data_IF_802734455531
#
_entry.id   IF_802734455531
#
_cell.length_a   1.000
_cell.length_b   1.000
_cell.length_c   1.000
_cell.angle_alpha   90.00
_cell.angle_beta   90.00
_cell.angle_gamma   90.00
#
_symmetry.space_group_name_H-M   'P 1'
#
loop_
_entity.id
_entity.type
_entity.pdbx_description
1 polymer ?
#
# COMPACT_ATOMS: atom_id res chain seq x y z
N UNK A 1 -52.58 17.68 -50.87
CA UNK A 1 -52.92 19.03 -50.20
C UNK A 1 -52.16 18.98 -48.63
N UNK A 2 -51.47 19.92 -48.91
CA UNK A 2 -51.67 20.98 -48.16
C UNK A 2 -51.92 21.45 -46.46
N UNK A 3 -51.14 21.59 -45.61
CA UNK A 3 -50.20 22.38 -45.65
C UNK A 3 -49.09 22.49 -44.62
N UNK A 4 -48.12 23.10 -44.52
CA UNK A 4 -46.96 23.79 -43.48
C UNK A 4 -47.34 25.06 -43.21
N UNK A 5 -47.33 24.96 -41.46
CA UNK A 5 -46.99 25.97 -40.88
C UNK A 5 -46.06 26.27 -39.65
N UNK A 6 -45.08 27.19 -40.21
CA UNK A 6 -44.10 27.18 -39.59
C UNK A 6 -44.30 28.78 -38.87
N UNK A 7 -43.79 28.94 -37.44
CA UNK A 7 -43.71 30.67 -37.01
C UNK A 7 -43.58 30.19 -35.43
N UNK A 8 -43.16 30.70 -34.21
CA UNK A 8 -41.49 31.97 -34.63
C UNK A 8 -41.43 32.54 -33.29
N UNK A 9 -40.38 32.07 -32.48
CA UNK A 9 -39.31 32.75 -31.56
C UNK A 9 -40.24 33.70 -30.61
N UNK A 10 -39.81 33.56 -29.01
CA UNK A 10 -39.98 34.41 -27.84
C UNK A 10 -38.58 34.24 -26.79
N UNK A 11 -37.41 34.67 -27.24
CA UNK A 11 -36.51 35.21 -25.99
C UNK A 11 -36.49 35.48 -25.02
N UNK A 12 -37.03 35.35 -23.46
CA UNK A 12 -36.64 36.05 -22.93
C UNK A 12 -35.02 35.74 -21.66
N UNK A 13 -34.29 36.43 -21.87
CA UNK A 13 -33.32 36.64 -20.81
C UNK A 13 -33.92 36.91 -19.51
N UNK A 14 -33.73 36.33 -18.46
CA UNK A 14 -33.66 36.99 -17.23
C UNK A 14 -31.90 36.75 -16.73
N UNK A 15 -31.50 38.19 -16.19
CA UNK A 15 -30.48 38.01 -15.65
C UNK A 15 -30.37 38.16 -14.27
N UNK A 16 -29.47 37.95 -13.18
CA UNK A 16 -29.04 38.13 -12.27
C UNK A 16 -29.38 37.90 -10.88
N UNK A 17 -28.97 37.17 -10.44
CA UNK A 17 -28.17 37.50 -8.86
C UNK A 17 -27.06 36.68 -8.56
N UNK A 18 -25.80 37.35 -8.88
CA UNK A 18 -24.67 36.66 -7.80
C UNK A 18 -24.70 36.89 -6.46
N UNK A 19 -24.83 36.28 -5.95
CA UNK A 19 -24.55 35.92 -4.77
C UNK A 19 -23.18 36.24 -4.11
N UNK A 20 -22.48 37.16 -3.92
CA UNK A 20 -21.46 37.61 -3.46
C UNK A 20 -21.26 37.25 -1.96
N UNK A 21 -20.66 36.05 -1.40
CA UNK A 21 -20.62 35.89 -0.41
C UNK A 21 -19.09 36.76 0.06
N UNK A 22 -18.58 37.92 1.02
CA UNK A 22 -18.13 38.58 1.38
C UNK A 22 -17.17 38.27 2.70
N UNK A 23 -16.54 37.23 2.31
CA UNK A 23 -15.89 36.66 4.18
C UNK A 23 -14.77 37.88 4.13
N UNK A 24 -15.44 38.61 5.08
CA UNK A 24 -14.60 39.80 5.67
C UNK A 24 -13.09 39.20 6.46
N UNK A 25 -12.43 40.01 5.89
CA UNK A 25 -10.97 39.47 6.70
C UNK A 25 -11.17 40.17 8.01
N UNK A 26 -10.67 38.49 8.75
CA UNK A 26 -10.31 38.70 10.24
C UNK A 26 -8.92 38.18 10.37
N UNK A 27 -7.94 39.54 10.42
CA UNK A 27 -6.45 39.29 11.33
C UNK A 27 -6.00 38.56 12.65
N UNK A 28 -6.17 36.83 12.15
CA UNK A 28 -6.13 36.15 13.33
C UNK A 28 -4.47 35.85 13.11
N UNK A 29 -3.59 36.26 13.78
CA UNK A 29 -2.21 35.92 14.24
C UNK A 29 -2.14 34.42 14.45
N UNK A 30 -2.18 33.72 13.40
CA UNK A 30 -1.52 32.18 13.68
C UNK A 30 -0.31 32.09 14.07
N UNK A 31 -0.40 31.59 15.65
CA UNK A 31 0.44 30.72 16.10
C UNK A 31 1.09 29.50 15.44
N UNK A 32 3.01 29.33 15.09
CA UNK A 32 3.13 28.51 14.20
C UNK A 32 3.22 26.83 15.13
N UNK A 33 2.30 26.42 14.08
CA UNK A 33 1.94 24.68 14.65
C UNK A 33 3.46 24.00 14.28
N UNK A 34 4.01 22.99 14.98
CA UNK A 34 5.48 22.38 14.70
C UNK A 34 5.59 21.80 13.57
N UNK A 35 5.89 21.18 13.46
CA UNK A 35 6.39 20.57 11.82
C UNK A 35 5.75 19.51 11.70
N UNK A 36 4.46 19.61 11.04
CA UNK A 36 4.18 18.21 10.31
C UNK A 36 5.09 17.06 9.32
N UNK A 37 5.43 16.07 9.91
CA UNK A 37 6.04 14.60 9.72
C UNK A 37 6.07 14.34 8.45
N UNK A 38 6.47 14.28 7.13
CA UNK A 38 6.40 14.22 5.66
C UNK A 38 5.22 13.12 5.62
N UNK A 39 3.87 13.38 4.79
CA UNK A 39 3.36 12.30 4.71
C UNK A 39 3.74 11.18 3.36
N UNK A 40 4.13 10.18 3.95
CA UNK A 40 4.33 9.49 2.82
C UNK A 40 2.96 9.18 1.76
N UNK A 41 3.40 9.46 0.51
CA UNK A 41 2.78 9.34 -0.43
C UNK A 41 1.40 8.11 -0.69
N UNK A 42 0.43 8.50 -0.30
CA UNK A 42 -0.63 7.29 0.08
C UNK A 42 -1.11 6.86 -1.91
N UNK A 43 -0.35 7.93 -3.13
CA UNK A 43 -0.76 7.34 -4.63
C UNK A 43 -0.02 6.64 -5.17
N UNK A 44 0.42 5.08 -4.48
CA UNK A 44 0.97 4.17 -5.08
C UNK A 44 -0.17 2.70 -5.08
N UNK A 45 -1.38 3.08 -5.91
CA UNK A 45 -2.18 2.50 -6.24
C UNK A 45 -1.61 1.56 -7.65
N UNK A 46 -0.96 0.64 -7.50
CA UNK A 46 -0.36 0.08 -8.50
C UNK A 46 -1.45 -0.89 -8.80
N UNK A 47 -1.76 -0.39 -9.85
CA UNK A 47 -3.16 -1.49 -10.28
C UNK A 47 -2.45 -2.78 -11.32
N UNK A 48 -1.26 -2.72 -11.41
CA UNK A 48 -0.84 -3.73 -12.44
C UNK A 48 -0.71 -5.12 -11.81
N UNK A 49 -0.72 -6.10 -12.42
CA UNK A 49 -0.72 -7.34 -11.77
C UNK A 49 1.13 -7.85 -12.35
N UNK A 50 1.92 -6.91 -12.27
CA UNK A 50 3.36 -7.15 -12.40
C UNK A 50 4.13 -5.83 -11.40
N UNK A 51 4.96 -6.29 -10.06
CA UNK A 51 5.35 -5.52 -9.52
C UNK A 51 6.25 -4.67 -10.17
N UNK A 52 5.98 -3.51 -9.54
CA UNK A 52 7.18 -2.36 -9.88
C UNK A 52 8.42 -2.54 -9.64
N UNK A 53 9.21 -2.26 -10.77
CA UNK A 53 10.77 -2.29 -10.39
C UNK A 53 11.50 -1.07 -9.79
N UNK A 54 10.61 -0.38 -10.02
CA UNK A 54 11.56 0.45 -8.48
C UNK A 54 10.25 1.02 -7.50
N UNK A 55 10.99 1.21 -6.84
CA UNK A 55 10.45 2.01 -5.13
C UNK A 55 10.92 3.61 -4.68
N UNK A 56 10.42 4.64 -4.59
CA UNK A 56 10.88 5.71 -4.45
C UNK A 56 10.30 5.75 -2.47
N UNK A 57 11.17 6.17 -1.70
CA UNK A 57 11.59 6.10 -0.58
C UNK A 57 11.69 7.63 0.06
N UNK A 58 11.66 8.73 0.71
CA UNK A 58 11.71 9.75 0.61
C UNK A 58 12.44 10.49 -0.48
N UNK A 59 13.96 10.57 -0.56
CA UNK A 59 14.61 11.12 -1.81
C UNK A 59 15.31 10.63 -2.69
N UNK A 60 15.35 8.74 -2.16
CA UNK A 60 15.78 7.79 -2.35
C UNK A 60 15.13 6.90 -3.68
N UNK A 61 15.26 6.29 -4.89
CA UNK A 61 14.97 5.54 -5.98
C UNK A 61 15.62 4.09 -5.56
N UNK A 62 15.03 3.06 -4.85
CA UNK A 62 15.08 1.46 -4.40
C UNK A 62 14.70 1.11 -5.56
N UNK A 63 15.67 -0.14 -5.83
CA UNK A 63 14.85 -1.10 -7.08
C UNK A 63 15.19 -2.06 -5.96
N UNK A 64 13.62 -2.99 -6.83
CA UNK A 64 13.08 -4.53 -6.86
C UNK A 64 14.03 -5.29 -6.49
N UNK A 65 14.47 -6.08 -5.36
CA UNK A 65 15.27 -6.90 -5.46
C UNK A 65 15.04 -8.44 -5.00
N UNK A 66 13.93 -8.97 -4.47
CA UNK A 66 13.00 -9.99 -4.28
C UNK A 66 11.85 -9.96 -3.90
N UNK A 67 11.24 -10.70 -4.59
CA UNK A 67 9.34 -10.99 -4.20
C UNK A 67 9.73 -12.50 -3.23
N UNK A 68 8.74 -11.77 -2.18
CA UNK A 68 9.27 -12.95 -0.42
C UNK A 68 7.67 -13.10 -0.53
N UNK A 69 7.16 -14.57 -0.95
CA UNK A 69 5.98 -15.22 -0.30
C UNK A 69 5.95 -15.06 1.09
N UNK A 70 4.52 -15.33 1.12
CA UNK A 70 4.51 -14.95 2.79
C UNK A 70 2.89 -15.89 2.76
N UNK A 71 2.66 -16.17 3.86
CA UNK A 71 1.45 -16.74 4.58
C UNK A 71 1.13 -17.23 6.17
N UNK A 72 0.43 -16.48 6.67
CA UNK A 72 -0.42 -16.32 8.22
C UNK A 72 -1.72 -16.78 8.31
N UNK A 73 -1.89 -17.64 9.59
CA UNK A 73 -3.35 -18.31 9.66
C UNK A 73 -3.67 -17.60 11.13
N UNK A 74 -4.71 -16.57 11.68
CA UNK A 74 -4.81 -16.09 12.66
C UNK A 74 -5.82 -17.12 13.65
N UNK A 75 -6.33 -18.30 13.10
CA UNK A 75 -6.95 -19.19 13.45
C UNK A 75 -7.09 -20.44 12.52
N UNK A 76 -7.92 -21.28 12.58
CA UNK A 76 -8.19 -22.52 11.51
C UNK A 76 -8.83 -22.09 10.89
N UNK A 77 -9.82 -21.17 10.54
CA UNK A 77 -10.55 -20.90 9.40
C UNK A 77 -10.08 -19.59 8.69
N UNK A 78 -9.17 -19.17 9.43
CA UNK A 78 -8.81 -17.10 8.78
C UNK A 78 -7.25 -17.17 8.70
N UNK A 79 -6.79 -16.48 7.60
CA UNK A 79 -5.76 -15.83 7.41
C UNK A 79 -5.29 -15.33 5.62
N UNK A 80 -4.82 -15.05 5.56
CA UNK A 80 -3.83 -14.80 4.08
C UNK A 80 -2.78 -15.27 3.98
N UNK A 81 -2.65 -15.61 2.37
CA UNK A 81 -1.29 -15.55 1.19
C UNK A 81 -0.98 -14.64 0.86
N UNK A 82 0.34 -14.39 0.36
CA UNK A 82 0.65 -13.60 -0.80
C UNK A 82 2.34 -13.27 -1.04
N UNK A 83 2.42 -12.02 -1.21
CA UNK A 83 3.56 -11.78 -1.42
C UNK A 83 3.86 -10.21 -0.93
N UNK A 84 5.64 -10.29 -0.95
CA UNK A 84 5.86 -8.81 -0.07
C UNK A 84 7.19 -8.78 -1.11
N UNK A 85 7.25 -7.24 -1.36
CA UNK A 85 8.74 -6.68 -2.35
C UNK A 85 9.68 -6.13 -1.79
N UNK A 86 11.08 -6.74 -1.89
CA UNK A 86 12.11 -6.03 -0.88
C UNK A 86 12.55 -5.05 -2.08
N UNK A 87 12.68 -4.00 -1.63
CA UNK A 87 13.39 -2.86 -2.60
C UNK A 87 14.98 -2.67 -1.97
N UNK A 88 15.85 -2.31 -2.20
CA UNK A 88 17.26 -1.76 -2.05
C UNK A 88 17.61 -0.99 -2.80
N UNK A 89 18.51 -0.01 -2.10
CA UNK A 89 19.08 0.94 -2.97
C UNK A 89 20.81 0.45 -3.02
N UNK A 90 20.16 0.50 -4.92
CA UNK A 90 21.63 -0.13 -5.73
C UNK A 90 22.94 0.66 -5.37
N UNK A 91 23.29 1.83 -4.73
CA UNK A 91 24.31 2.10 -4.09
C UNK A 91 25.10 1.54 -3.33
N UNK A 92 24.21 1.27 -2.09
CA UNK A 92 24.20 0.23 -0.78
C UNK A 92 24.60 -1.01 -1.00
N UNK A 93 23.80 -1.55 -2.41
CA UNK A 93 24.53 -2.78 -2.36
C UNK A 93 25.63 -2.69 -3.29
N UNK A 94 26.05 -1.94 -3.80
CA UNK A 94 27.42 -1.88 -4.60
C UNK A 94 27.96 -1.66 -3.77
N UNK A 95 28.52 -1.01 -2.40
CA UNK A 95 29.52 -0.58 -1.71
C UNK A 95 29.49 -1.78 -0.82
N UNK A 96 28.70 -2.34 -0.18
CA UNK A 96 28.29 -3.88 0.54
C UNK A 96 29.00 -4.98 -0.45
N UNK A 97 28.89 -5.01 -1.24
CA UNK A 97 29.74 -6.19 -2.39
C UNK A 97 31.08 -5.80 -2.82
N UNK A 98 31.66 -4.66 -2.63
CA UNK A 98 33.01 -4.48 -2.48
C UNK A 98 33.46 -4.41 -1.38
N UNK A 99 32.82 -4.41 0.06
CA UNK A 99 33.65 -4.32 1.01
C UNK A 99 33.33 -5.33 2.23
N UNK A 100 32.32 -6.17 1.95
CA UNK A 100 31.57 -7.61 2.61
C UNK A 100 32.03 -8.62 1.96
N UNK A 101 31.97 -8.22 0.17
CA UNK A 101 31.85 -9.65 -0.61
C UNK A 101 30.10 -9.94 -0.75
N UNK A 102 29.71 -10.61 -2.30
CA UNK A 102 28.87 -11.16 -2.22
C UNK A 102 27.82 -11.81 -1.33
N UNK A 103 28.23 -12.70 -0.32
CA UNK A 103 28.08 -14.20 0.53
C UNK A 103 27.01 -13.45 1.40
N UNK A 104 27.14 -12.13 1.64
CA UNK A 104 26.17 -11.27 2.79
C UNK A 104 24.94 -11.31 2.72
N UNK A 105 24.60 -11.32 1.33
CA UNK A 105 23.56 -10.88 1.25
C UNK A 105 22.58 -12.66 1.18
N UNK A 106 22.72 -13.84 0.98
CA UNK A 106 21.60 -14.43 1.41
C UNK A 106 21.58 -14.30 3.07
N UNK A 107 22.35 -13.88 3.99
CA UNK A 107 22.17 -13.70 5.16
C UNK A 107 21.12 -12.56 5.33
N UNK A 108 21.43 -11.84 4.74
CA UNK A 108 20.50 -10.47 4.69
C UNK A 108 18.99 -10.79 4.10
N UNK A 109 18.94 -11.41 2.90
CA UNK A 109 17.92 -12.37 2.49
C UNK A 109 16.56 -12.82 3.76
N UNK A 110 17.05 -13.95 4.25
CA UNK A 110 17.14 -14.89 5.64
C UNK A 110 16.59 -14.24 6.51
N UNK A 111 17.16 -12.70 7.30
CA UNK A 111 16.74 -12.20 8.05
C UNK A 111 15.54 -11.08 7.71
N UNK A 112 15.70 -11.15 6.30
CA UNK A 112 14.25 -10.37 5.48
C UNK A 112 13.37 -11.08 6.21
N UNK A 113 13.37 -12.07 5.61
CA UNK A 113 12.16 -12.88 5.40
C UNK A 113 12.01 -13.54 6.80
N UNK A 114 12.52 -13.47 7.65
CA UNK A 114 12.22 -14.13 8.96
C UNK A 114 11.63 -12.61 9.65
N UNK A 115 12.09 -11.41 9.76
CA UNK A 115 11.33 -10.64 10.39
C UNK A 115 9.68 -9.74 9.57
N UNK A 116 9.55 -10.13 8.23
CA UNK A 116 8.37 -10.41 7.49
C UNK A 116 7.04 -10.89 7.73
N UNK A 117 7.84 -11.92 8.35
CA UNK A 117 6.57 -13.37 7.97
C UNK A 117 5.84 -13.27 9.76
N UNK A 118 7.10 -12.85 10.72
CA UNK A 118 6.55 -12.32 11.85
C UNK A 118 5.43 -11.27 11.92
N UNK A 119 6.03 -9.94 10.91
CA UNK A 119 5.22 -9.04 10.47
C UNK A 119 3.62 -9.30 10.04
N UNK A 120 3.57 -10.33 9.03
CA UNK A 120 2.46 -10.26 8.58
C UNK A 120 1.66 -11.35 9.35
N UNK A 121 2.52 -12.24 10.16
CA UNK A 121 1.24 -12.98 11.35
C UNK A 121 0.85 -11.96 12.53
N UNK A 122 1.52 -11.28 12.73
CA UNK A 122 1.20 -9.94 13.52
C UNK A 122 -0.19 -9.38 12.81
N UNK A 123 0.39 -8.87 11.61
CA UNK A 123 -0.85 -8.12 10.94
C UNK A 123 -2.02 -9.14 10.80
N UNK A 124 -1.50 -10.26 10.41
CA UNK A 124 -3.09 -11.00 10.42
C UNK A 124 -3.84 -11.35 11.47
N UNK A 125 -3.22 -11.29 12.70
CA UNK A 125 -3.44 -11.25 14.21
C UNK A 125 -4.75 -10.22 14.64
N UNK A 126 -4.15 -8.97 14.25
CA UNK A 126 -5.05 -7.48 13.98
C UNK A 126 -5.79 -7.00 13.22
N UNK A 127 -5.64 -7.88 11.88
CA UNK A 127 -6.85 -7.86 10.47
C UNK A 127 -8.03 -8.42 11.49
N UNK A 128 -8.97 -7.68 10.86
CA UNK A 128 -10.12 -8.33 11.28
C UNK A 128 -10.76 -8.87 9.84
N UNK A 129 -10.65 -10.10 9.70
CA UNK A 129 -10.70 -11.16 8.65
C UNK A 129 -12.11 -12.07 8.42
N UNK A 130 -12.88 -11.39 8.75
CA UNK A 130 -14.61 -11.90 8.99
C UNK A 130 -15.45 -11.06 7.74
N UNK A 131 -16.32 -11.92 7.42
CA UNK A 131 -16.50 -11.50 5.92
C UNK A 131 -17.20 -9.96 6.34
N UNK A 132 -17.36 -8.83 5.21
CA UNK A 132 -18.09 -7.55 5.50
C UNK A 132 -19.56 -8.11 5.39
N UNK A 133 -21.13 -7.68 6.30
CA UNK A 133 -21.97 -8.22 6.28
C UNK A 133 -22.06 -6.84 5.56
N UNK A 134 -22.04 -5.48 5.18
CA UNK A 134 -22.11 -4.30 4.97
C UNK A 134 -21.55 -3.72 3.07
N UNK A 135 -20.41 -4.69 2.69
CA UNK A 135 -19.90 -5.00 1.67
C UNK A 135 -21.04 -4.75 0.18
N UNK A 136 -20.87 -4.01 -0.49
CA UNK A 136 -21.90 -3.67 -1.80
C UNK A 136 -21.96 -4.95 -2.78
N UNK A 137 -20.88 -5.62 -2.29
CA UNK A 137 -19.85 -6.61 -3.18
C UNK A 137 -18.60 -7.35 -3.05
N UNK A 138 -17.99 -8.30 -3.26
CA UNK A 138 -17.47 -9.12 -3.01
C UNK A 138 -15.27 -8.30 -3.16
N UNK A 139 -15.63 -7.44 -4.59
CA UNK A 139 -14.63 -6.61 -4.96
C UNK A 139 -14.18 -5.71 -3.88
N UNK A 140 -15.48 -4.79 -2.92
CA UNK A 140 -15.30 -4.27 -1.98
C UNK A 140 -14.95 -4.57 -0.94
N UNK A 141 -14.80 -5.52 -0.21
CA UNK A 141 -15.00 -6.64 0.59
C UNK A 141 -13.07 -7.18 0.59
N UNK A 142 -13.12 -7.34 -0.49
CA UNK A 142 -11.75 -7.90 -0.57
C UNK A 142 -10.92 -6.57 -0.67
N UNK A 143 -10.75 -5.41 -1.42
CA UNK A 143 -10.27 -4.29 -1.62
C UNK A 143 -9.81 -3.57 0.28
N UNK A 144 -10.83 -2.96 0.88
CA UNK A 144 -10.99 -3.12 2.08
C UNK A 144 -10.11 -4.30 3.16
N UNK A 145 -10.34 -5.29 2.91
CA UNK A 145 -9.23 -6.36 3.60
C UNK A 145 -7.50 -6.10 3.21
N UNK A 146 -7.32 -5.76 1.67
CA UNK A 146 -6.30 -5.65 1.50
C UNK A 146 -5.44 -4.29 1.96
N UNK A 147 -6.23 -3.36 2.15
CA UNK A 147 -5.92 -2.22 2.40
C UNK A 147 -5.43 -1.98 4.35
N UNK A 148 -6.46 -2.68 5.04
CA UNK A 148 -6.03 -2.93 6.14
C UNK A 148 -4.92 -3.99 6.59
N UNK A 149 -4.83 -5.05 5.71
CA UNK A 149 -3.80 -5.61 5.68
C UNK A 149 -2.71 -5.12 5.17
N UNK A 150 -2.75 -4.78 4.14
CA UNK A 150 -1.41 -3.85 4.05
C UNK A 150 -0.78 -2.55 4.97
N UNK A 151 -1.75 -2.08 5.72
CA UNK A 151 -1.31 -0.42 6.64
C UNK A 151 -1.02 -1.59 7.75
N UNK A 152 -1.59 -2.59 8.35
CA UNK A 152 -1.22 -3.51 9.59
C UNK A 152 0.33 -4.24 9.31
N UNK A 153 0.75 -4.50 7.74
CA UNK A 153 1.76 -5.22 7.26
C UNK A 153 2.79 -4.07 7.42
N UNK A 154 2.34 -2.69 7.11
CA UNK A 154 3.52 -1.94 6.85
C UNK A 154 3.88 -1.16 8.44
N UNK A 155 3.09 -1.15 9.06
CA UNK A 155 3.52 -0.58 10.61
C UNK A 155 3.73 -1.57 11.48
N UNK A 156 3.83 -3.35 11.18
CA UNK A 156 4.26 -4.49 12.11
C UNK A 156 5.62 -4.50 11.60
N UNK A 157 6.33 -4.05 10.35
CA UNK A 157 7.66 -4.68 9.75
C UNK A 157 8.35 -3.13 9.69
N UNK A 158 7.52 -1.73 9.96
CA UNK A 158 9.14 -0.32 10.35
C UNK A 158 9.83 -0.69 11.08
N UNK A 159 10.05 -1.20 12.17
CA UNK A 159 11.10 -1.26 13.04
C UNK A 159 11.88 -2.02 13.02
N UNK A 160 11.71 -3.70 12.68
CA UNK A 160 12.67 -4.38 11.85
C UNK A 160 13.09 -3.81 10.46
N UNK A 161 12.82 -3.08 9.60
CA UNK A 161 13.25 -2.63 8.64
C UNK A 161 14.48 -1.41 9.41
N UNK A 162 13.77 -0.44 10.09
CA UNK A 162 15.34 0.15 10.42
C UNK A 162 16.31 -0.25 11.46
N UNK A 163 15.76 -1.19 11.89
CA UNK A 163 16.69 -2.38 12.75
C UNK A 163 17.89 -2.40 11.96
N UNK A 164 16.99 -3.37 10.91
CA UNK A 164 18.16 -4.31 9.95
C UNK A 164 18.67 -3.15 9.05
N UNK A 165 18.30 -1.74 8.85
CA UNK A 165 19.47 -0.88 8.05
C UNK A 165 20.60 -0.22 8.94
N UNK A 166 19.82 -0.32 10.08
CA UNK A 166 20.97 0.19 10.84
C UNK A 166 22.00 -0.78 11.07
N UNK A 167 22.12 -2.31 11.47
CA UNK A 167 22.61 -3.14 11.30
C UNK A 167 23.84 -3.56 10.45
N UNK A 168 23.67 -3.15 8.83
CA UNK A 168 23.96 -3.32 7.68
C UNK A 168 24.42 -2.73 7.04
N UNK A 169 23.69 -1.33 7.02
CA UNK A 169 23.77 -0.16 6.31
C UNK A 169 23.37 -0.19 5.02
N UNK A 170 22.42 -1.03 4.74
CA UNK A 170 21.92 -1.39 3.52
C UNK A 170 20.46 -0.78 3.70
N UNK A 171 20.13 -0.04 2.95
CA UNK A 171 18.58 0.62 2.90
C UNK A 171 17.75 0.08 1.71
N UNK A 172 17.03 -0.27 2.92
CA UNK A 172 16.09 -1.44 2.09
C UNK A 172 14.53 -0.77 2.20
N UNK A 173 13.30 -1.19 1.67
CA UNK A 173 12.00 -1.25 2.07
C UNK A 173 11.29 -2.32 1.70
N UNK A 174 10.16 -2.78 2.57
CA UNK A 174 9.52 -4.05 2.66
C UNK A 174 8.31 -3.80 2.52
N UNK A 175 7.15 -4.14 1.29
CA UNK A 175 5.79 -3.18 1.00
C UNK A 175 5.44 -4.39 1.07
N UNK A 176 3.74 -4.68 0.88
CA UNK A 176 2.77 -5.80 0.51
C UNK A 176 2.45 -5.59 -0.62
N UNK A 177 2.88 -6.46 -1.73
CA UNK A 177 1.61 -6.74 -2.84
C UNK A 177 0.87 -6.96 -2.92
N UNK A 178 0.04 -5.93 -2.58
CA UNK A 178 -1.64 -6.45 -2.74
C UNK A 178 -2.05 -7.08 -3.76
N UNK A 179 -1.92 -6.67 -4.82
CA UNK A 179 -2.60 -7.89 -6.32
C UNK A 179 -1.97 -9.67 -5.47
N UNK A 180 -1.66 -9.73 -5.15
CA UNK A 180 -1.04 -11.17 -4.33
C UNK A 180 -1.78 -11.98 -3.52
N UNK A 181 -2.35 -10.81 -2.91
CA UNK A 181 -3.05 -11.42 -1.45
C UNK A 181 -4.65 -12.28 -1.93
N UNK A 182 -4.42 -13.23 -0.99
CA UNK A 182 -5.40 -14.39 -0.98
C UNK A 182 -5.63 -14.56 0.01
N UNK A 183 -7.50 -13.98 0.79
CA UNK A 183 -7.89 -14.21 1.88
C UNK A 183 -8.72 -15.62 1.74
N UNK A 184 -8.43 -16.11 3.77
CA UNK A 184 -9.00 -17.11 3.95
C UNK A 184 -10.03 -16.60 4.91
N UNK A 185 -11.28 -17.40 4.42
CA UNK A 185 -12.87 -16.84 5.76
C UNK A 185 -13.18 -18.11 6.33
N UNK A 186 -13.09 -19.64 5.62
CA UNK A 186 -14.05 -20.53 5.61
C UNK A 186 -13.13 -21.83 5.86
N UNK A 187 -11.72 -21.57 6.09
CA UNK A 187 -10.64 -22.51 6.33
C UNK A 187 -9.37 -22.02 6.10
N UNK A 188 -8.51 -21.76 6.81
CA UNK A 188 -6.90 -21.45 6.38
C UNK A 188 -5.47 -22.65 6.28
N UNK A 189 -6.12 -22.55 4.76
CA UNK A 189 -4.54 -23.07 4.27
C UNK A 189 -3.01 -22.01 4.02
N UNK A 190 -3.00 -21.09 4.57
CA UNK A 190 -1.69 -20.08 4.29
C UNK A 190 -0.46 -20.32 4.44
N UNK A 191 -0.16 -21.39 5.15
CA UNK A 191 1.47 -21.85 5.80
C UNK A 191 1.33 -23.26 4.60
N UNK A 192 0.58 -24.00 4.05
CA UNK A 192 0.80 -25.17 2.92
C UNK A 192 1.29 -24.90 1.99
N UNK A 193 2.50 -25.09 1.61
CA UNK A 193 3.34 -25.14 0.36
C UNK A 193 2.15 -25.62 -1.15
N UNK A 194 1.80 -24.45 -2.10
CA UNK A 194 1.22 -25.20 -2.86
C UNK A 194 1.67 -26.45 -4.02
N UNK A 195 0.53 -27.53 -4.33
CA UNK A 195 0.93 -28.57 -5.14
C UNK A 195 1.82 -27.91 -6.18
N UNK A 196 2.95 -28.69 -6.78
CA UNK A 196 3.77 -28.75 -7.97
C UNK A 196 2.55 -29.20 -8.59
N UNK A 197 2.06 -28.39 -9.82
CA UNK A 197 1.61 -28.76 -11.28
C UNK A 197 2.66 -29.38 -12.02
#
# INVERSE_FOLDING_TARGET
MKASVQILIGMAFIALTACSTQEVKQDAKAVSAPDKVPAIPEDSSQSGPNPPLTWVKGNKTLNLVRIMDGGACKNDFQGAKGAFLVYADPADIERIKRDKGPQVFSDFENKIQTFATDALQKAINTTNLAEDPFALGADEAQEKLTKQLSNNFRNSVADAVKLFQKETTLTIDVVPFAPSFIFYQQGCEATHPEPEN
#
